data_IF_844826624010
#
_entry.id   IF_844826624010
#
_cell.length_a   1.000
_cell.length_b   1.000
_cell.length_c   1.000
_cell.angle_alpha   90.00
_cell.angle_beta   90.00
_cell.angle_gamma   90.00
#
_symmetry.space_group_name_H-M   'P 1'
#
loop_
_entity.id
_entity.type
_entity.pdbx_description
1 polymer ?
#
# COMPACT_ATOMS: atom_id res chain seq x y z
N UNK A 1 -21.10 -0.42 0.91
CA UNK A 1 -19.90 -1.12 2.03
C UNK A 1 -19.21 -2.06 0.46
N UNK A 2 -20.41 -2.79 -0.29
CA UNK A 2 -19.55 -3.71 -1.23
C UNK A 2 -18.76 -2.64 -2.51
N UNK A 3 -19.49 -1.79 -2.92
CA UNK A 3 -18.37 -0.68 -3.75
C UNK A 3 -16.94 0.01 -3.40
N UNK A 4 -17.28 0.14 -2.35
CA UNK A 4 -15.97 0.51 -1.27
C UNK A 4 -15.04 -0.58 -1.19
N UNK A 5 -15.69 -1.99 -0.65
CA UNK A 5 -14.89 -2.94 -0.84
C UNK A 5 -14.02 -3.18 -2.00
N UNK A 6 -15.10 -3.44 -3.17
CA UNK A 6 -14.34 -3.23 -4.52
C UNK A 6 -13.47 -2.63 -4.96
N UNK A 7 -13.21 -1.28 -4.68
CA UNK A 7 -12.24 -0.33 -4.62
C UNK A 7 -10.93 -0.33 -3.62
N UNK A 8 -11.24 -0.96 -2.28
CA UNK A 8 -10.34 -1.41 -1.95
C UNK A 8 -9.24 -2.50 -2.43
N UNK A 9 -10.40 -3.74 -2.75
CA UNK A 9 -9.23 -4.56 -3.82
C UNK A 9 -8.73 -4.50 -4.95
N UNK A 10 -9.25 -3.52 -5.59
CA UNK A 10 -8.47 -2.69 -7.09
C UNK A 10 -7.44 -1.94 -6.10
N UNK A 11 -7.07 -1.13 -5.01
CA UNK A 11 -5.80 -0.17 -4.85
C UNK A 11 -5.03 -1.19 -4.54
N UNK A 12 -5.52 -2.30 -3.51
CA UNK A 12 -4.79 -3.21 -3.26
C UNK A 12 -3.47 -3.94 -4.43
N UNK A 13 -4.51 -4.18 -5.61
CA UNK A 13 -4.07 -4.92 -6.47
C UNK A 13 -3.12 -4.29 -7.21
N UNK A 14 -3.21 -3.07 -7.46
CA UNK A 14 -2.33 -1.92 -8.25
C UNK A 14 -1.42 -1.86 -7.15
N UNK A 15 -1.31 -1.76 -5.72
CA UNK A 15 0.24 -1.94 -4.80
C UNK A 15 1.31 -2.77 -4.74
N UNK A 16 0.15 -4.23 -4.66
CA UNK A 16 1.04 -5.50 -4.94
C UNK A 16 1.46 -5.12 -6.68
N UNK A 17 1.08 -5.14 -7.50
CA UNK A 17 1.69 -4.72 -8.75
C UNK A 17 2.74 -3.92 -9.07
N UNK A 18 2.61 -2.91 -8.10
CA UNK A 18 3.66 -1.86 -7.69
C UNK A 18 4.82 -2.28 -7.46
N UNK A 19 4.75 -3.22 -6.38
CA UNK A 19 5.72 -3.44 -5.71
C UNK A 19 6.56 -4.67 -6.56
N UNK A 20 5.95 -5.45 -7.10
CA UNK A 20 6.34 -6.60 -8.02
C UNK A 20 7.17 -5.80 -9.06
N UNK A 21 6.50 -4.69 -9.57
CA UNK A 21 7.33 -3.71 -10.84
C UNK A 21 9.06 -3.51 -10.45
N UNK A 22 8.94 -2.34 -8.98
CA UNK A 22 10.25 -2.12 -8.42
C UNK A 22 11.30 -3.50 -8.16
N UNK A 23 10.76 -4.50 -7.58
CA UNK A 23 11.27 -5.60 -7.11
C UNK A 23 12.22 -5.66 -8.96
N UNK A 24 11.43 -5.93 -10.14
CA UNK A 24 11.93 -6.81 -10.94
C UNK A 24 13.09 -5.20 -11.83
N UNK A 25 12.56 -4.05 -11.44
CA UNK A 25 13.53 -3.06 -11.71
C UNK A 25 14.51 -3.09 -10.82
N UNK A 26 14.59 -3.50 -10.07
CA UNK A 26 15.57 -3.44 -8.62
C UNK A 26 17.16 -4.65 -9.16
N UNK A 27 16.04 -5.78 -10.16
CA UNK A 27 17.18 -6.60 -10.71
C UNK A 27 17.72 -6.57 -12.09
N UNK A 28 17.02 -5.54 -12.70
CA UNK A 28 16.93 -4.37 -14.23
C UNK A 28 18.64 -4.17 -14.10
N UNK A 29 19.31 -3.58 -15.13
CA UNK A 29 20.35 -2.48 -15.17
C UNK A 29 19.92 -0.99 -14.87
N UNK A 30 20.88 -0.10 -14.26
CA UNK A 30 20.26 0.67 -13.73
C UNK A 30 20.79 1.73 -15.02
N UNK A 31 19.32 2.37 -15.97
CA UNK A 31 19.09 2.53 -17.05
C UNK A 31 18.43 3.81 -16.33
N UNK A 32 19.00 5.40 -16.86
CA UNK A 32 18.33 6.43 -16.77
C UNK A 32 16.40 6.38 -16.54
N UNK A 33 16.12 5.58 -17.80
CA UNK A 33 14.59 5.73 -17.84
C UNK A 33 14.39 4.29 -16.84
N UNK A 34 15.25 3.58 -16.80
CA UNK A 34 14.88 2.12 -15.39
C UNK A 34 14.77 3.41 -14.25
N UNK A 35 15.65 3.98 -13.65
CA UNK A 35 15.36 5.58 -12.24
C UNK A 35 14.23 6.05 -11.75
N UNK A 36 13.79 6.74 -13.30
CA UNK A 36 12.70 7.43 -13.65
C UNK A 36 11.57 6.42 -13.35
N UNK A 37 11.34 5.22 -14.25
CA UNK A 37 10.57 4.64 -13.64
C UNK A 37 10.17 4.16 -12.04
N UNK A 38 11.14 3.78 -11.49
CA UNK A 38 11.37 3.71 -9.56
C UNK A 38 10.74 4.77 -9.13
N UNK A 39 11.04 5.99 -9.57
CA UNK A 39 10.12 7.36 -8.66
C UNK A 39 9.36 6.85 -9.26
N UNK A 40 8.48 7.05 -10.12
CA UNK A 40 7.52 6.96 -10.61
C UNK A 40 6.54 5.88 -9.73
N UNK A 41 6.86 4.89 -9.99
CA UNK A 41 6.43 3.55 -8.97
C UNK A 41 6.47 3.67 -7.83
N UNK A 42 7.68 4.52 -7.23
CA UNK A 42 7.56 5.19 -5.64
C UNK A 42 6.14 6.04 -5.47
N UNK A 43 5.81 6.60 -6.06
CA UNK A 43 5.02 7.41 -6.11
C UNK A 43 3.69 6.92 -5.89
N UNK A 44 3.21 6.07 -7.34
CA UNK A 44 2.15 5.10 -7.11
C UNK A 44 1.78 4.13 -5.78
N UNK A 45 3.21 3.65 -5.24
CA UNK A 45 2.19 2.61 -4.35
C UNK A 45 2.44 3.68 -3.64
N UNK A 46 2.87 4.98 -3.05
CA UNK A 46 2.38 6.10 -2.01
C UNK A 46 0.72 6.66 -2.16
N UNK A 47 0.84 7.03 -3.34
CA UNK A 47 -0.81 7.10 -3.80
C UNK A 47 -2.08 5.80 -3.50
N UNK A 48 -1.21 4.99 -3.80
CA UNK A 48 -2.42 3.55 -3.64
C UNK A 48 -2.58 3.21 -2.13
N UNK A 49 -0.97 3.93 -1.39
CA UNK A 49 -1.27 3.56 0.27
C UNK A 49 -2.47 4.22 1.16
N UNK A 50 -1.98 5.72 0.46
CA UNK A 50 -3.09 6.51 0.97
C UNK A 50 -4.53 6.70 0.54
N UNK A 51 -4.62 6.31 -0.65
CA UNK A 51 -6.34 5.73 -0.90
C UNK A 51 -6.47 4.54 0.04
N UNK A 52 -5.93 3.69 0.14
CA UNK A 52 -6.21 2.57 0.86
C UNK A 52 -6.66 2.14 2.34
N UNK A 53 -5.88 3.52 2.83
CA UNK A 53 -6.03 4.29 4.15
C UNK A 53 -8.04 4.86 4.06
N UNK A 54 -7.72 5.90 3.13
CA UNK A 54 -9.03 6.95 3.01
C UNK A 54 -10.50 5.66 3.01
N UNK A 55 -10.40 4.24 2.17
CA UNK A 55 -11.34 3.59 2.26
C UNK A 55 -11.30 2.62 3.07
N UNK A 56 -10.10 2.38 4.05
CA UNK A 56 -10.29 1.68 5.26
C UNK A 56 -11.13 2.42 6.68
N UNK A 57 -10.94 4.03 6.61
CA UNK A 57 -11.59 4.81 7.40
C UNK A 57 -12.85 4.98 6.91
N UNK A 58 -13.56 5.07 5.51
CA UNK A 58 -14.82 4.95 5.19
C UNK A 58 -15.59 3.73 5.74
N UNK A 59 -15.05 2.49 5.26
CA UNK A 59 -15.23 1.17 5.80
C UNK A 59 -15.80 1.31 7.39
N UNK A 60 -14.81 1.57 8.24
CA UNK A 60 -15.01 1.76 9.53
C UNK A 60 -16.36 2.68 9.84
N UNK A 61 -16.48 3.56 9.24
CA UNK A 61 -17.39 4.57 9.75
C UNK A 61 -18.87 3.68 9.08
N UNK A 62 -18.88 2.85 8.35
CA UNK A 62 -20.09 2.55 7.57
C UNK A 62 -20.67 0.98 8.64
N UNK A 63 -19.59 0.34 8.69
CA UNK A 63 -19.74 -0.58 9.64
C UNK A 63 -19.43 -0.87 10.87
N UNK A 64 -19.37 0.48 11.61
CA UNK A 64 -18.78 0.83 13.16
C UNK A 64 -17.86 0.22 13.70
N UNK A 65 -17.54 0.44 14.87
CA UNK A 65 -15.84 -0.13 15.47
C UNK A 65 -15.45 -1.28 15.34
N UNK A 66 -14.78 -1.77 13.66
CA UNK A 66 -15.19 -2.20 13.13
C UNK A 66 -13.52 -3.11 13.42
N UNK A 67 -13.02 -3.57 14.92
CA UNK A 67 -12.02 -4.49 15.23
C UNK A 67 -12.02 -5.94 14.76
N UNK A 68 -11.11 -5.46 13.29
CA UNK A 68 -10.76 -6.82 13.20
C UNK A 68 -8.79 -7.00 14.28
N UNK A 69 -9.09 -8.48 14.44
CA UNK A 69 -8.09 -8.68 15.54
C UNK A 69 -8.24 -10.51 14.34
N UNK A 70 -6.41 -10.03 13.62
CA UNK A 70 -6.10 -11.01 12.92
C UNK A 70 -4.25 -11.60 13.68
N UNK A 71 -4.95 -12.57 13.82
CA UNK A 71 -3.32 -13.35 14.57
C UNK A 71 -2.78 -14.55 13.48
N UNK A 72 -1.34 -13.68 12.43
CA UNK A 72 -0.79 -14.11 12.02
C UNK A 72 0.49 -13.28 11.59
N UNK A 73 1.72 -14.26 11.87
CA UNK A 73 2.85 -13.83 11.33
C UNK A 73 2.84 -12.63 10.17
N UNK A 74 3.27 -11.44 11.13
CA UNK A 74 3.16 -10.65 9.65
C UNK A 74 4.65 -10.45 9.07
N UNK A 75 4.55 -10.76 8.24
CA UNK A 75 5.30 -10.31 7.34
C UNK A 75 4.71 -10.17 5.96
N UNK A 76 4.39 -9.00 5.61
CA UNK A 76 3.80 -8.73 4.60
C UNK A 76 2.20 -8.05 3.85
N UNK A 77 1.64 -7.46 5.65
CA UNK A 77 0.90 -6.90 5.16
C UNK A 77 0.51 -5.15 5.41
N UNK A 78 -0.31 -4.55 4.76
CA UNK A 78 -0.60 -3.16 5.18
C UNK A 78 -1.51 -2.55 6.34
N UNK A 79 -0.97 -2.27 7.42
CA UNK A 79 -1.53 -1.17 8.11
C UNK A 79 -3.15 -0.96 8.53
N UNK A 80 -3.22 -2.32 9.24
CA UNK A 80 -4.30 -2.29 9.77
C UNK A 80 -4.04 -2.69 11.23
N UNK A 81 -3.53 -1.29 11.90
CA UNK A 81 -3.44 -0.95 13.23
C UNK A 81 -3.02 0.43 13.51
N UNK A 82 -3.99 1.39 14.14
CA UNK A 82 -3.88 2.21 15.06
C UNK A 82 -2.50 2.91 15.13
N UNK A 83 -2.57 4.12 15.07
CA UNK A 83 -2.37 5.61 15.40
C UNK A 83 -0.77 5.54 15.54
N UNK A 84 0.24 5.01 14.89
CA UNK A 84 1.89 5.36 15.04
C UNK A 84 2.36 6.17 13.79
N UNK A 85 2.74 6.88 14.04
CA UNK A 85 3.32 8.31 13.53
C UNK A 85 4.34 7.30 12.28
N UNK A 86 4.28 7.66 11.20
CA UNK A 86 4.86 7.27 10.36
C UNK A 86 6.11 8.05 10.02
N UNK A 87 7.34 7.70 10.57
CA UNK A 87 8.70 8.11 10.25
C UNK A 87 9.48 6.94 9.62
N UNK A 88 9.15 7.83 8.36
CA UNK A 88 9.95 7.17 7.56
C UNK A 88 11.12 7.33 7.56
N UNK A 89 11.92 5.98 7.82
CA UNK A 89 13.53 5.63 8.01
C UNK A 89 14.11 5.97 7.20
N UNK A 90 14.90 7.15 6.71
CA UNK A 90 16.11 7.17 5.70
C UNK A 90 17.02 6.06 5.74
N UNK A 91 17.40 5.23 4.74
CA UNK A 91 17.98 4.58 4.85
C UNK A 91 18.94 4.67 4.01
N UNK A 92 20.47 4.79 5.15
CA UNK A 92 21.89 5.04 4.48
C UNK A 92 22.21 4.20 3.46
#
# INVERSE_FOLDING_TARGET
IEELYETYCIQWRLRVGTCNMKHAFSLSPSTKASRESLVELSKNFQECTEDMCMIEGALEVHLGEFLIKMKGNFHNLPCVKMGASYKTDHLH
#
